data_IF_377656726490
#
_entry.id   IF_377656726490
#
_cell.length_a   1.000
_cell.length_b   1.000
_cell.length_c   1.000
_cell.angle_alpha   90.00
_cell.angle_beta   90.00
_cell.angle_gamma   90.00
#
_symmetry.space_group_name_H-M   'P 1'
#
loop_
_entity.id
_entity.type
_entity.pdbx_description
1 polymer ?
#
# COMPACT_ATOMS: atom_id res chain seq x y z
N UNK A 1 1.62 -52.07 -38.58
CA UNK A 1 0.81 -50.95 -38.85
C UNK A 1 0.63 -50.21 -37.09
N UNK A 2 1.37 -49.13 -37.32
CA UNK A 2 1.54 -48.40 -36.19
C UNK A 2 -0.04 -47.40 -36.22
N UNK A 3 -0.52 -47.19 -35.15
CA UNK A 3 -1.18 -46.19 -35.02
C UNK A 3 -0.88 -45.06 -34.61
N UNK A 4 -1.18 -43.81 -35.14
CA UNK A 4 0.05 -42.57 -34.75
C UNK A 4 -1.70 -41.79 -33.88
N UNK A 5 -1.01 -41.57 -32.84
CA UNK A 5 -1.78 -40.41 -32.17
C UNK A 5 -1.93 -38.93 -31.87
N UNK A 6 -2.77 -38.58 -33.23
CA UNK A 6 -2.73 -37.38 -32.98
C UNK A 6 -2.46 -35.98 -32.36
N UNK A 7 -1.73 -35.54 -31.71
CA UNK A 7 -1.31 -34.62 -30.46
C UNK A 7 -2.38 -33.07 -31.60
N UNK A 8 -3.02 -32.94 -31.08
CA UNK A 8 -3.89 -31.26 -31.51
C UNK A 8 -3.13 -30.01 -30.17
N UNK A 9 -2.21 -29.49 -30.95
CA UNK A 9 -1.67 -28.53 -30.49
C UNK A 9 -2.27 -27.39 -30.37
N UNK A 10 -3.35 -27.10 -29.75
CA UNK A 10 -3.72 -25.66 -29.39
C UNK A 10 -2.80 -24.27 -29.42
N UNK A 11 -2.33 -23.92 -30.74
CA UNK A 11 -1.29 -22.82 -30.41
C UNK A 11 -2.66 -21.43 -30.14
N UNK A 12 -1.98 -20.71 -28.87
CA UNK A 12 -2.72 -19.60 -28.45
C UNK A 12 -1.85 -18.42 -29.08
N UNK A 13 -2.72 -17.91 -29.78
CA UNK A 13 -2.58 -17.10 -31.04
C UNK A 13 -2.83 -15.68 -29.87
N UNK A 14 -1.73 -15.39 -29.05
CA UNK A 14 -1.82 -13.71 -27.95
C UNK A 14 -2.26 -12.85 -29.71
N UNK A 15 -3.59 -12.36 -30.01
CA UNK A 15 -4.04 -11.29 -30.75
C UNK A 15 -3.52 -9.97 -29.64
N UNK A 16 -2.92 -9.32 -30.89
CA UNK A 16 -2.12 -8.03 -29.99
C UNK A 16 -3.19 -6.85 -29.93
N UNK A 17 -3.88 -7.21 -29.25
CA UNK A 17 -5.22 -6.11 -28.86
C UNK A 17 -4.40 -5.12 -28.12
N UNK A 18 -4.11 -4.23 -28.38
CA UNK A 18 -3.80 -2.77 -27.68
C UNK A 18 -5.48 -2.54 -26.81
N UNK A 19 -5.52 -3.11 -25.68
CA UNK A 19 -6.63 -2.36 -24.84
C UNK A 19 -7.16 -0.98 -25.21
N UNK A 20 -8.01 -0.66 -25.46
CA UNK A 20 -8.66 0.64 -25.34
C UNK A 20 -9.24 1.02 -24.35
N UNK A 21 -8.29 1.60 -23.46
CA UNK A 21 -8.71 1.39 -21.98
C UNK A 21 -9.36 2.83 -21.53
N UNK A 22 -10.38 2.99 -20.96
CA UNK A 22 -10.80 4.59 -20.65
C UNK A 22 -9.62 5.34 -20.28
N UNK A 23 -9.64 6.69 -20.32
CA UNK A 23 -8.97 7.61 -19.84
C UNK A 23 -9.76 8.21 -18.88
N UNK A 24 -11.04 8.42 -19.64
CA UNK A 24 -12.08 9.20 -18.42
C UNK A 24 -13.35 8.96 -17.77
N UNK A 25 -13.97 8.85 -17.19
CA UNK A 25 -15.59 9.03 -17.05
C UNK A 25 -16.65 9.66 -17.75
N UNK A 26 -17.97 8.66 -18.04
CA UNK A 26 -18.87 9.74 -18.94
C UNK A 26 -19.15 11.07 -18.07
N UNK A 27 -19.00 11.32 -16.63
CA UNK A 27 -19.59 12.72 -15.90
C UNK A 27 -18.12 12.83 -15.01
N UNK A 28 -18.08 14.14 -14.66
CA UNK A 28 -16.89 14.64 -13.51
C UNK A 28 -17.47 14.32 -11.87
N UNK A 29 -16.74 14.06 -11.12
CA UNK A 29 -17.50 14.05 -10.02
C UNK A 29 -17.68 15.19 -9.35
N UNK A 30 -18.68 15.72 -8.71
CA UNK A 30 -19.46 16.75 -7.63
C UNK A 30 -18.52 17.28 -6.81
N UNK A 31 -18.31 18.32 -6.11
CA UNK A 31 -17.91 19.49 -5.31
C UNK A 31 -18.35 18.74 -4.38
N UNK A 32 -17.16 17.69 -3.35
CA UNK A 32 -17.10 17.71 -2.00
C UNK A 32 -17.45 17.87 -1.12
N UNK A 33 -17.10 19.78 -1.12
CA UNK A 33 -17.46 20.79 -0.53
C UNK A 33 -18.85 21.55 -0.21
N UNK A 34 -19.57 20.69 -0.92
CA UNK A 34 -21.67 20.73 -0.90
C UNK A 34 -21.81 19.81 0.49
N UNK A 35 -21.02 18.91 0.82
CA UNK A 35 -21.55 18.13 1.86
C UNK A 35 -20.59 18.05 3.25
N UNK A 36 -21.34 17.96 3.82
CA UNK A 36 -20.25 17.96 5.57
C UNK A 36 -20.34 16.25 6.09
N UNK A 37 -19.36 15.41 5.79
CA UNK A 37 -19.19 13.95 6.58
C UNK A 37 -19.60 14.42 7.83
N UNK A 38 -19.09 15.21 8.69
CA UNK A 38 -19.66 15.07 9.89
C UNK A 38 -20.84 15.09 10.45
N UNK A 39 -21.95 15.74 9.25
CA UNK A 39 -23.34 15.56 9.48
C UNK A 39 -23.98 13.62 9.60
N UNK A 40 -22.79 12.78 8.89
CA UNK A 40 -23.39 11.40 9.16
C UNK A 40 -22.32 10.90 10.12
N UNK A 41 -21.23 11.23 10.45
CA UNK A 41 -20.44 10.37 11.70
C UNK A 41 -20.74 10.75 13.05
N UNK A 42 -21.77 12.22 13.09
CA UNK A 42 -21.89 12.25 14.39
C UNK A 42 -23.24 11.49 15.40
N UNK A 43 -23.30 11.04 13.89
CA UNK A 43 -24.44 9.94 14.62
C UNK A 43 -24.21 8.77 14.38
N UNK A 44 -22.80 8.20 14.57
CA UNK A 44 -22.45 7.06 14.15
C UNK A 44 -21.34 7.04 16.09
N UNK A 45 -21.53 8.27 16.30
CA UNK A 45 -20.42 8.00 17.79
C UNK A 45 -20.53 7.16 18.37
N UNK A 46 -20.00 6.40 19.02
CA UNK A 46 -20.30 4.91 19.77
C UNK A 46 -20.14 3.60 18.91
N UNK A 47 -21.13 3.76 17.73
CA UNK A 47 -21.37 2.78 17.17
C UNK A 47 -20.02 1.81 16.39
N UNK A 48 -20.01 0.91 15.26
CA UNK A 48 -19.28 0.05 14.70
C UNK A 48 -18.99 1.01 13.58
N UNK A 49 -18.21 1.63 12.70
CA UNK A 49 -18.56 2.64 11.16
C UNK A 49 -18.77 1.64 10.27
N UNK A 50 -18.79 0.75 10.19
CA UNK A 50 -18.52 -0.26 9.72
C UNK A 50 -20.30 -0.68 9.23
N UNK A 51 -20.95 -0.43 10.03
CA UNK A 51 -22.85 -0.68 9.99
C UNK A 51 -23.21 0.30 9.51
N UNK A 52 -22.83 1.39 9.47
CA UNK A 52 -22.77 2.61 9.26
C UNK A 52 -23.15 2.82 7.51
N UNK A 53 -24.63 3.19 7.03
CA UNK A 53 -24.84 3.57 5.65
C UNK A 53 -24.07 4.85 5.23
N UNK A 54 -23.07 5.31 4.48
CA UNK A 54 -23.10 6.44 3.98
C UNK A 54 -23.64 7.18 2.99
N UNK A 55 -24.14 7.86 2.83
CA UNK A 55 -24.89 8.29 1.81
C UNK A 55 -23.88 8.01 0.49
N UNK A 56 -24.36 8.07 -0.45
CA UNK A 56 -23.42 7.62 -1.62
C UNK A 56 -22.28 8.94 -2.40
N UNK A 57 -22.85 10.11 -1.94
CA UNK A 57 -22.22 11.12 -2.06
C UNK A 57 -20.56 11.62 -1.47
N UNK A 58 -20.60 10.57 -0.27
CA UNK A 58 -19.23 10.61 0.02
C UNK A 58 -18.54 8.97 -0.56
N UNK A 59 -19.15 8.36 -1.41
CA UNK A 59 -18.75 7.09 -2.06
C UNK A 59 -18.43 7.83 -3.20
N UNK A 60 -16.74 7.11 -3.97
CA UNK A 60 -16.28 7.23 -5.31
C UNK A 60 -16.80 5.98 -5.36
N UNK A 61 -16.52 5.72 -6.88
CA UNK A 61 -17.47 4.70 -8.21
C UNK A 61 -16.80 3.88 -7.94
N UNK A 62 -15.53 3.08 -7.02
CA UNK A 62 -15.32 1.57 -7.58
C UNK A 62 -15.64 0.96 -5.81
N UNK A 63 -16.12 -0.12 -6.46
CA UNK A 63 -16.24 -1.49 -5.06
C UNK A 63 -14.49 -1.52 -4.16
N UNK A 64 -14.88 -1.67 -3.00
CA UNK A 64 -13.14 -1.72 -2.55
C UNK A 64 -12.63 -3.00 -2.92
N UNK A 65 -13.05 -4.06 -3.35
CA UNK A 65 -12.23 -5.25 -4.44
C UNK A 65 -11.88 -4.63 -5.49
N UNK A 66 -12.14 -3.61 -6.20
CA UNK A 66 -11.43 -3.19 -7.12
C UNK A 66 -10.11 -2.30 -6.48
N UNK A 67 -10.80 -1.20 -5.28
CA UNK A 67 -9.59 -0.77 -4.60
C UNK A 67 -8.59 -1.50 -4.74
N UNK A 68 -8.59 -3.06 -3.82
CA UNK A 68 -7.40 -3.74 -3.39
C UNK A 68 -6.78 -3.65 -4.78
N UNK A 69 -7.28 -3.88 -5.90
CA UNK A 69 -6.19 -4.56 -7.08
C UNK A 69 -5.40 -3.11 -7.20
N UNK A 70 -5.54 -1.89 -7.19
CA UNK A 70 -4.58 -0.91 -7.06
C UNK A 70 -3.29 -1.33 -6.47
N UNK A 71 -3.46 -2.61 -5.58
CA UNK A 71 -1.82 -2.77 -5.31
C UNK A 71 -1.14 -3.45 -6.73
N UNK A 72 -1.61 -3.85 -7.42
CA UNK A 72 -1.09 -3.87 -8.71
C UNK A 72 -0.24 -3.07 -9.80
N UNK A 73 -0.67 -1.98 -9.05
CA UNK A 73 -0.37 -0.49 -10.20
C UNK A 73 0.97 -0.83 -10.71
N UNK A 74 1.72 -0.96 -9.75
CA UNK A 74 3.16 -1.44 -10.28
C UNK A 74 3.76 -2.45 -9.55
N UNK A 75 3.16 -3.51 -10.47
CA UNK A 75 2.86 -5.27 -10.61
C UNK A 75 4.40 -5.13 -11.11
N UNK A 76 4.95 -4.12 -11.95
CA UNK A 76 6.21 -4.53 -12.67
C UNK A 76 7.72 -4.79 -11.45
N UNK A 77 7.05 -3.99 -10.60
CA UNK A 77 8.39 -4.32 -9.29
C UNK A 77 8.32 -5.62 -9.08
N UNK A 78 7.71 -6.58 -9.16
CA UNK A 78 7.66 -7.75 -8.56
C UNK A 78 8.06 -8.72 -9.66
N UNK A 79 8.38 -8.10 -10.98
CA UNK A 79 8.59 -9.35 -12.24
C UNK A 79 10.21 -8.86 -12.16
N UNK A 80 10.21 -7.24 -12.10
CA UNK A 80 12.19 -7.09 -11.81
C UNK A 80 12.93 -7.86 -10.54
N UNK A 81 11.80 -8.00 -9.33
CA UNK A 81 12.48 -8.86 -8.29
C UNK A 81 12.20 -9.90 -8.64
N UNK A 82 11.80 -10.88 -9.44
CA UNK A 82 11.65 -12.31 -9.91
C UNK A 82 12.75 -12.42 -10.67
N UNK A 83 13.77 -11.66 -11.96
CA UNK A 83 14.92 -11.31 -11.93
C UNK A 83 16.22 -11.45 -11.69
N UNK A 84 16.29 -10.50 -10.43
CA UNK A 84 17.25 -10.76 -9.51
C UNK A 84 17.76 -11.98 -8.76
N UNK A 85 19.06 -11.80 -9.35
CA UNK A 85 19.90 -12.97 -8.62
C UNK A 85 20.38 -12.81 -7.16
N UNK A 86 20.59 -11.60 -6.95
CA UNK A 86 21.07 -11.12 -5.24
C UNK A 86 19.36 -11.11 -4.18
N UNK A 87 19.50 -11.78 -3.52
CA UNK A 87 18.39 -11.81 -2.49
C UNK A 87 18.52 -10.24 -1.96
N UNK A 88 19.08 -9.67 -1.78
CA UNK A 88 18.93 -7.97 -1.00
C UNK A 88 18.39 -7.38 -2.34
N UNK A 89 18.69 -7.23 -3.53
CA UNK A 89 17.90 -6.81 -4.53
C UNK A 89 16.85 -7.25 -4.67
N UNK A 90 16.07 -8.48 -4.71
CA UNK A 90 14.80 -9.01 -4.83
C UNK A 90 13.99 -8.53 -3.53
N UNK A 91 14.42 -7.95 -2.33
CA UNK A 91 13.60 -7.52 -1.28
C UNK A 91 13.61 -6.08 -1.48
N UNK A 92 14.59 -5.53 -1.98
CA UNK A 92 14.48 -3.86 -2.86
C UNK A 92 12.94 -3.61 -3.35
N UNK A 93 13.14 -4.30 -3.96
CA UNK A 93 12.02 -4.51 -5.43
C UNK A 93 10.77 -4.76 -4.93
N UNK A 94 11.05 -5.63 -3.94
CA UNK A 94 9.43 -6.11 -3.37
C UNK A 94 9.38 -5.08 -2.13
N UNK A 95 9.99 -4.71 -1.41
CA UNK A 95 9.87 -3.45 -0.44
C UNK A 95 9.63 -1.87 -1.46
N UNK A 96 9.52 -1.93 -2.33
CA UNK A 96 9.72 -0.79 -3.61
C UNK A 96 7.94 -0.75 -4.11
N UNK A 97 7.82 -2.31 -4.16
CA UNK A 97 6.46 -2.71 -3.98
C UNK A 97 5.14 -2.31 -3.40
N UNK A 98 5.34 -2.50 -2.32
CA UNK A 98 4.92 -2.56 -0.83
C UNK A 98 4.75 -1.68 -0.39
N UNK A 99 5.51 -0.32 -1.03
CA UNK A 99 5.48 1.09 -0.70
C UNK A 99 4.48 1.82 -1.68
N UNK A 100 4.36 1.23 -3.13
CA UNK A 100 3.90 1.72 -4.15
C UNK A 100 2.27 1.43 -4.35
N UNK A 101 2.46 0.36 -3.51
CA UNK A 101 1.11 -0.06 -3.32
C UNK A 101 -0.32 0.69 -2.58
N UNK A 102 0.53 1.89 -1.61
CA UNK A 102 -0.06 2.65 -0.80
C UNK A 102 -0.21 3.85 -1.24
N UNK A 103 0.55 4.13 -2.36
CA UNK A 103 0.40 5.39 -3.28
C UNK A 103 -1.13 6.01 -3.17
N UNK A 104 -1.39 5.08 -3.97
CA UNK A 104 -2.92 5.25 -4.78
C UNK A 104 -3.93 5.74 -4.02
N UNK A 105 -3.54 5.84 -2.38
CA UNK A 105 -4.09 6.55 -1.85
C UNK A 105 -4.06 8.16 -1.15
N UNK A 106 -3.71 8.69 -1.65
CA UNK A 106 -3.01 10.09 -2.10
C UNK A 106 -4.44 10.85 -3.03
N UNK A 107 -5.29 11.89 -2.01
CA UNK A 107 -5.85 12.66 -2.32
C UNK A 107 -7.62 11.71 -2.83
N UNK A 108 -7.51 10.40 -2.44
CA UNK A 108 -8.12 9.40 -2.57
C UNK A 108 -9.25 9.42 -1.08
N UNK A 109 -9.99 10.55 -1.07
CA UNK A 109 -11.05 10.23 0.22
C UNK A 109 -12.11 10.31 0.04
N UNK A 110 -12.77 9.36 -0.98
CA UNK A 110 -13.90 8.87 -1.04
C UNK A 110 -13.82 7.24 -0.40
N UNK A 111 -15.17 7.17 0.05
CA UNK A 111 -15.41 5.95 0.74
C UNK A 111 -15.24 4.44 -0.40
N UNK A 112 -14.69 3.74 -0.79
CA UNK A 112 -15.46 2.60 -1.80
C UNK A 112 -16.86 2.15 -1.88
N UNK A 113 -17.33 1.72 -2.44
CA UNK A 113 -18.52 0.87 -1.90
C UNK A 113 -17.96 -0.25 -0.97
N UNK A 114 -18.76 -0.42 -0.43
CA UNK A 114 -18.60 -2.11 0.63
C UNK A 114 -18.90 -2.92 -0.27
N UNK A 115 -18.56 -4.52 -0.41
CA UNK A 115 -18.84 -5.32 -1.43
C UNK A 115 -19.57 -6.04 -0.27
N UNK A 116 -20.42 -6.63 -1.33
CA UNK A 116 -21.43 -7.73 -0.80
C UNK A 116 -21.05 -8.84 -0.56
N UNK A 117 -21.16 -9.76 0.06
CA UNK A 117 -21.14 -11.13 0.52
C UNK A 117 -20.75 -11.98 -0.60
N UNK A 118 -20.00 -12.34 -1.14
CA UNK A 118 -19.66 -12.92 -2.21
C UNK A 118 -19.74 -12.62 -3.60
N UNK A 119 -19.53 -11.03 -3.30
CA UNK A 119 -19.35 -10.29 -4.49
C UNK A 119 -17.91 -10.77 -5.25
N UNK A 120 -17.25 -10.60 -6.35
CA UNK A 120 -16.14 -10.92 -7.07
C UNK A 120 -15.52 -9.74 -8.03
N UNK A 121 -14.41 -9.70 -7.63
CA UNK A 121 -13.49 -8.86 -9.28
C UNK A 121 -12.44 -9.10 -9.38
N UNK A 122 -12.66 -9.30 -10.75
CA UNK A 122 -11.55 -9.77 -11.52
C UNK A 122 -10.88 -8.90 -12.46
N UNK A 123 -9.17 -8.94 -12.75
CA UNK A 123 -8.70 -7.66 -13.94
C UNK A 123 -7.93 -9.09 -14.05
N UNK A 124 -7.54 -8.53 -15.52
CA UNK A 124 -6.20 -9.61 -16.80
C UNK A 124 -5.64 -7.91 -17.26
N UNK A 125 -4.75 -8.13 -16.83
CA UNK A 125 -3.31 -7.21 -17.24
C UNK A 125 -2.27 -8.08 -18.38
N UNK A 126 -1.74 -7.50 -18.99
CA UNK A 126 -0.72 -8.35 -19.73
C UNK A 126 0.66 -9.17 -18.98
N UNK A 127 0.62 -8.03 -17.79
CA UNK A 127 1.98 -8.52 -16.86
C UNK A 127 1.19 -9.73 -15.55
N UNK A 128 -0.02 -9.80 -15.29
CA UNK A 128 -0.29 -10.44 -14.63
C UNK A 128 -2.08 -10.42 -14.83
N UNK A 129 -2.79 -11.44 -13.41
CA UNK A 129 -4.48 -11.48 -13.15
C UNK A 129 -4.90 -11.16 -12.43
N UNK A 130 -5.67 -10.94 -12.23
CA UNK A 130 -6.24 -10.88 -10.43
C UNK A 130 -7.44 -11.29 -10.31
N UNK A 131 -7.56 -11.60 -9.31
CA UNK A 131 -8.94 -12.51 -8.75
C UNK A 131 -9.22 -11.77 -7.01
N UNK A 132 -10.31 -11.27 -7.13
CA UNK A 132 -10.69 -10.71 -5.75
C UNK A 132 -12.25 -11.46 -5.25
N UNK A 133 -12.14 -11.24 -4.37
CA UNK A 133 -13.49 -12.04 -3.27
C UNK A 133 -13.93 -11.23 -2.27
N UNK A 134 -15.19 -10.81 -1.88
CA UNK A 134 -16.06 -10.53 0.03
C UNK A 134 -16.03 -11.86 0.70
N UNK A 135 -15.59 -12.47 1.45
CA UNK A 135 -15.44 -13.95 1.71
C UNK A 135 -15.89 -13.45 2.87
N UNK A 136 -16.10 -12.49 3.84
CA UNK A 136 -16.67 -12.41 5.07
C UNK A 136 -17.50 -10.86 4.94
N UNK A 137 -18.67 -10.93 5.72
CA UNK A 137 -19.67 -9.62 5.75
C UNK A 137 -19.47 -9.16 7.44
N UNK A 138 -19.14 -9.79 8.46
CA UNK A 138 -18.87 -9.58 9.83
C UNK A 138 -17.67 -10.51 10.54
N UNK A 139 -16.81 -10.45 10.79
CA UNK A 139 -15.98 -8.72 9.92
C UNK A 139 -16.03 -8.65 8.65
N UNK A 140 -15.98 -7.63 8.00
CA UNK A 140 -15.92 -7.29 6.58
C UNK A 140 -14.19 -7.92 6.11
N UNK A 141 -14.17 -8.72 5.03
CA UNK A 141 -12.96 -9.51 4.87
C UNK A 141 -13.05 -9.73 3.32
N UNK A 142 -11.66 -9.48 2.56
CA UNK A 142 -11.86 -9.30 1.39
C UNK A 142 -10.48 -9.74 1.17
N UNK A 143 -10.50 -11.12 0.35
CA UNK A 143 -9.46 -11.91 0.00
C UNK A 143 -8.92 -11.45 -1.65
N UNK A 144 -8.00 -11.67 -1.95
CA UNK A 144 -7.39 -11.81 -3.34
C UNK A 144 -6.31 -12.38 -3.71
N UNK A 145 -5.77 -12.96 -4.53
CA UNK A 145 -4.72 -13.71 -5.49
C UNK A 145 -4.60 -13.58 -6.75
N UNK A 146 -3.51 -12.66 -7.26
CA UNK A 146 -2.80 -12.46 -8.11
C UNK A 146 -1.75 -13.35 -8.60
N UNK A 147 -1.84 -13.71 -9.76
CA UNK A 147 -0.64 -14.76 -10.51
C UNK A 147 -0.15 -13.73 -11.81
N UNK A 148 1.14 -14.13 -12.05
CA UNK A 148 1.80 -13.97 -12.84
C UNK A 148 2.88 -15.09 -13.45
N UNK A 149 2.41 -16.20 -14.23
CA UNK A 149 3.01 -17.29 -14.88
C UNK A 149 4.34 -17.59 -14.56
N UNK A 150 5.07 -16.38 -14.99
CA UNK A 150 6.90 -16.77 -14.91
C UNK A 150 7.39 -15.68 -14.26
N UNK A 151 6.81 -15.51 -13.07
CA UNK A 151 7.09 -13.88 -12.45
C UNK A 151 6.78 -14.37 -10.57
N UNK A 152 5.63 -14.27 -10.52
CA UNK A 152 5.87 -14.22 -8.95
C UNK A 152 4.06 -14.51 -8.60
N UNK A 153 3.12 -14.76 -7.34
CA UNK A 153 2.31 -14.72 -6.91
C UNK A 153 2.24 -13.91 -5.74
N UNK A 154 1.16 -13.26 -5.95
CA UNK A 154 0.68 -12.03 -4.83
C UNK A 154 -0.82 -12.20 -4.19
N UNK A 155 -0.67 -12.34 -2.73
CA UNK A 155 -1.92 -12.90 -2.00
C UNK A 155 -2.22 -12.80 -0.70
N UNK A 156 -3.19 -12.54 -0.01
CA UNK A 156 -3.47 -12.12 1.00
C UNK A 156 -5.44 -12.12 1.14
N UNK A 157 -5.70 -11.02 1.96
CA UNK A 157 -6.85 -10.96 2.63
C UNK A 157 -6.62 -9.73 3.71
N UNK A 158 -7.93 -8.74 3.29
CA UNK A 158 -7.67 -7.15 4.10
C UNK A 158 -8.70 -7.18 4.96
N UNK A 159 -9.12 -6.80 6.42
CA UNK A 159 -10.00 -6.75 7.32
C UNK A 159 -9.73 -4.92 7.54
N UNK A 160 -10.43 -3.73 7.03
CA UNK A 160 -10.27 -2.52 7.39
C UNK A 160 -10.88 -2.29 8.41
N UNK A 161 -10.33 -2.07 9.58
CA UNK A 161 -10.81 -2.04 10.78
C UNK A 161 -10.78 -0.08 11.21
N UNK A 162 -12.29 0.50 10.96
CA UNK A 162 -12.05 2.24 11.54
C UNK A 162 -12.79 2.06 12.78
N UNK A 163 -11.19 2.94 13.41
CA UNK A 163 -11.90 4.00 14.76
C UNK A 163 -11.80 5.43 14.40
N UNK A 164 -12.76 6.17 15.21
CA UNK A 164 -13.09 7.42 15.59
C UNK A 164 -12.27 8.37 16.16
N UNK A 165 -11.71 9.32 16.25
CA UNK A 165 -10.29 9.86 17.27
C UNK A 165 -11.22 10.99 17.27
N UNK A 166 -12.80 11.29 17.49
CA UNK A 166 -13.00 13.07 17.58
C UNK A 166 -12.91 13.43 16.12
N UNK A 167 -11.53 14.53 15.30
CA UNK A 167 -11.78 15.10 14.34
C UNK A 167 -10.83 14.38 13.22
N UNK A 168 -10.87 12.94 13.43
CA UNK A 168 -10.29 12.20 12.68
C UNK A 168 -10.63 10.82 12.63
N UNK A 169 -10.42 10.01 11.41
CA UNK A 169 -11.05 8.72 11.45
C UNK A 169 -9.52 7.65 10.90
N UNK A 170 -9.50 6.73 11.63
CA UNK A 170 -8.43 5.90 11.56
C UNK A 170 -8.55 4.86 11.15
N UNK A 171 -7.56 4.22 10.16
CA UNK A 171 -8.66 2.91 9.40
C UNK A 171 -7.13 2.19 9.45
N UNK A 172 -7.14 0.81 9.85
CA UNK A 172 -6.15 -0.29 10.45
C UNK A 172 -6.64 -1.37 9.33
N UNK A 173 -5.69 -1.39 7.95
CA UNK A 173 -5.77 -2.70 7.23
C UNK A 173 -5.24 -3.84 8.13
N UNK A 174 -6.12 -4.69 8.81
CA UNK A 174 -5.62 -5.96 9.09
C UNK A 174 -5.84 -7.23 8.31
N UNK A 175 -4.60 -7.82 8.50
CA UNK A 175 -4.43 -8.84 7.45
C UNK A 175 -2.70 -8.87 6.61
N UNK A 176 -2.07 -10.06 6.98
CA UNK A 176 -1.00 -9.90 5.74
C UNK A 176 -1.47 -10.37 4.25
N UNK A 177 -0.33 -9.64 4.03
CA UNK A 177 -0.07 -9.79 2.41
C UNK A 177 1.30 -10.68 2.13
N UNK A 178 1.37 -11.26 0.98
CA UNK A 178 2.62 -12.47 0.37
C UNK A 178 2.88 -12.10 -0.93
N UNK A 179 4.21 -11.65 -1.10
CA UNK A 179 4.77 -12.15 -2.62
C UNK A 179 5.15 -13.66 -2.26
N UNK A 180 5.07 -14.06 -3.65
CA UNK A 180 6.03 -15.93 -3.85
C UNK A 180 6.48 -15.53 -5.16
N UNK A 181 8.06 -15.39 -4.89
CA UNK A 181 8.91 -15.87 -5.85
C UNK A 181 9.34 -17.33 -6.48
N UNK A 182 8.41 -17.61 -7.43
CA UNK A 182 8.77 -19.48 -6.98
C UNK A 182 9.67 -19.93 -7.70
N UNK A 183 9.90 -18.84 -8.92
CA UNK A 183 11.66 -19.22 -9.78
C UNK A 183 13.05 -19.24 -8.36
N UNK A 184 12.11 -18.83 -7.45
CA UNK A 184 13.39 -18.39 -6.38
C UNK A 184 13.38 -19.48 -5.23
N UNK A 185 11.91 -20.39 -4.81
CA UNK A 185 11.40 -20.73 -4.37
C UNK A 185 11.41 -20.11 -2.48
N UNK A 186 11.10 -18.26 -2.81
CA UNK A 186 10.74 -17.19 -1.42
C UNK A 186 9.49 -16.93 -1.28
N UNK A 187 9.23 -16.43 0.04
CA UNK A 187 8.42 -15.81 0.21
C UNK A 187 8.64 -14.47 1.00
N UNK A 188 7.79 -13.76 0.71
CA UNK A 188 8.01 -12.30 1.34
C UNK A 188 6.71 -11.99 2.14
N UNK A 189 6.47 -11.36 2.99
CA UNK A 189 5.47 -10.73 3.93
C UNK A 189 5.09 -9.44 4.82
N UNK A 190 4.68 -8.51 4.74
CA UNK A 190 3.95 -7.71 5.31
C UNK A 190 2.73 -7.14 5.86
N UNK A 191 2.46 -6.36 6.92
CA UNK A 191 1.49 -5.67 6.76
C UNK A 191 0.85 -4.36 6.49
N UNK A 192 0.27 -4.10 6.00
CA UNK A 192 -0.04 -2.49 5.87
C UNK A 192 -0.17 -1.41 7.09
N UNK A 193 0.46 -0.14 6.64
CA UNK A 193 0.56 0.58 7.90
C UNK A 193 -1.07 1.20 7.96
N UNK A 194 -1.34 1.71 9.31
CA UNK A 194 -2.64 2.49 9.52
C UNK A 194 -2.69 4.03 8.61
N UNK A 195 -3.83 4.18 8.02
CA UNK A 195 -4.16 5.30 7.19
C UNK A 195 -5.10 6.08 8.39
N UNK A 196 -5.02 7.54 7.81
CA UNK A 196 -5.79 8.19 8.70
C UNK A 196 -6.18 9.57 8.18
N UNK A 197 -7.73 9.46 8.05
CA UNK A 197 -8.35 10.61 7.62
C UNK A 197 -8.70 11.98 8.19
N UNK A 198 -8.06 12.98 7.96
CA UNK A 198 -8.02 14.12 8.91
C UNK A 198 -8.99 15.43 9.03
N UNK A 199 -9.15 16.11 9.82
CA UNK A 199 -10.61 17.17 9.50
C UNK A 199 -11.70 16.99 9.37
N UNK A 200 -12.31 15.75 9.70
CA UNK A 200 -13.58 15.03 9.46
C UNK A 200 -14.86 16.10 9.74
N UNK A 201 -14.53 16.94 10.59
CA UNK A 201 -15.12 17.40 11.09
C UNK A 201 -15.31 18.84 11.04
N UNK A 202 -14.30 20.02 10.89
CA UNK A 202 -14.25 21.18 10.37
C UNK A 202 -12.60 21.16 9.40
N UNK A 203 -12.51 22.00 8.37
CA UNK A 203 -11.78 22.00 8.16
C UNK A 203 -11.05 21.58 6.32
N UNK A 204 -10.06 20.98 5.60
CA UNK A 204 -9.79 20.53 4.34
C UNK A 204 -9.44 18.98 4.74
N UNK A 205 -10.23 17.99 4.16
CA UNK A 205 -9.79 16.64 4.34
C UNK A 205 -8.55 16.42 3.58
N UNK A 206 -7.91 15.63 4.39
CA UNK A 206 -6.36 15.01 4.21
C UNK A 206 -6.03 13.47 4.67
N UNK A 207 -5.70 13.00 3.84
CA UNK A 207 -4.96 11.22 4.04
C UNK A 207 -3.15 11.88 4.69
N UNK A 208 -3.36 10.90 5.63
CA UNK A 208 -1.95 10.26 6.16
C UNK A 208 -2.17 9.27 5.91
N UNK A 209 -0.41 8.57 5.75
CA UNK A 209 -0.38 7.12 6.32
C UNK A 209 1.00 6.87 7.18
N UNK A 210 0.89 5.91 8.31
CA UNK A 210 2.04 6.20 9.31
C UNK A 210 1.83 4.54 9.96
N UNK A 211 3.31 4.69 10.83
CA UNK A 211 3.36 3.16 11.56
C UNK A 211 4.77 2.36 10.78
N UNK A 212 5.12 1.98 11.29
CA UNK A 212 5.98 0.55 10.83
C UNK A 212 5.53 -0.39 9.86
N UNK A 213 6.03 -0.51 8.86
CA UNK A 213 6.06 -1.89 7.84
C UNK A 213 7.04 -2.89 7.72
N UNK A 214 7.09 -4.03 8.06
CA UNK A 214 8.06 -4.52 8.11
C UNK A 214 8.13 -5.73 6.88
N UNK A 215 8.94 -6.08 5.82
CA UNK A 215 8.50 -6.65 5.10
C UNK A 215 10.02 -7.70 5.38
N UNK A 216 9.25 -9.11 5.66
CA UNK A 216 10.04 -10.09 6.06
C UNK A 216 10.34 -11.16 4.94
N UNK A 217 11.67 -11.29 4.45
CA UNK A 217 11.74 -12.66 3.69
C UNK A 217 12.02 -14.00 4.62
N UNK A 218 11.12 -15.30 4.23
CA UNK A 218 11.23 -16.02 4.69
C UNK A 218 12.96 -17.14 4.99
N UNK A 219 13.09 -16.71 3.80
CA UNK A 219 14.25 -17.80 3.69
C UNK A 219 15.67 -17.37 4.00
N UNK A 220 16.22 -15.96 3.63
CA UNK A 220 17.42 -15.61 3.69
C UNK A 220 17.63 -15.01 5.77
N UNK A 221 16.77 -14.90 6.11
CA UNK A 221 16.45 -14.07 7.40
C UNK A 221 17.23 -12.52 6.93
N UNK A 222 16.97 -11.63 5.62
CA UNK A 222 16.44 -10.26 5.33
C UNK A 222 15.50 -10.18 6.12
N UNK A 223 15.47 -8.86 6.48
CA UNK A 223 14.35 -7.63 6.70
C UNK A 223 14.33 -6.49 6.43
N UNK A 224 13.29 -5.59 5.48
CA UNK A 224 13.31 -4.81 5.53
C UNK A 224 12.24 -3.62 6.54
N UNK A 225 12.78 -3.20 7.40
CA UNK A 225 11.90 -1.74 8.37
C UNK A 225 11.89 -0.43 7.86
N UNK A 226 10.55 -0.39 7.15
CA UNK A 226 9.75 0.99 6.59
C UNK A 226 8.65 1.86 7.51
N UNK A 227 9.82 2.99 8.43
CA UNK A 227 9.08 3.78 8.92
C UNK A 227 7.69 5.11 8.39
N UNK A 228 6.89 4.44 8.13
CA UNK A 228 5.82 6.32 7.68
C UNK A 228 5.79 7.10 8.44
N UNK A 229 6.49 8.38 8.48
CA UNK A 229 6.45 8.98 9.65
C UNK A 229 4.92 9.73 9.46
N UNK A 230 4.97 10.59 10.84
CA UNK A 230 3.68 11.59 10.80
C UNK A 230 4.06 13.00 10.34
N UNK A 231 2.91 13.57 9.65
CA UNK A 231 3.52 15.27 9.31
C UNK A 231 4.56 15.81 10.18
N UNK A 232 4.20 15.55 11.68
CA UNK A 232 5.07 16.15 12.40
C UNK A 232 4.55 17.94 12.44
N UNK A 233 5.46 18.36 13.58
CA UNK A 233 4.97 19.97 13.76
C UNK A 233 5.87 20.80 12.23
N UNK A 234 4.65 20.91 11.28
CA UNK A 234 4.62 22.09 10.46
C UNK A 234 4.65 21.27 9.01
N UNK A 235 4.53 19.92 9.04
CA UNK A 235 4.24 19.54 7.98
C UNK A 235 5.79 19.03 7.27
N UNK A 236 7.07 19.07 8.38
CA UNK A 236 8.02 18.64 7.93
C UNK A 236 8.77 17.06 7.42
N UNK A 237 7.83 16.47 7.85
CA UNK A 237 7.87 15.20 7.88
C UNK A 237 6.68 14.62 6.71
N UNK A 238 5.78 15.48 6.37
CA UNK A 238 4.83 14.95 5.47
C UNK A 238 5.37 13.70 4.56
N UNK A 239 4.05 12.91 4.64
CA UNK A 239 4.47 11.77 3.53
C UNK A 239 5.85 11.24 3.77
N UNK A 240 6.37 11.21 4.44
CA UNK A 240 7.91 10.67 4.41
C UNK A 240 8.21 9.27 4.76
N UNK A 241 8.56 8.51 3.81
CA UNK A 241 8.71 6.67 4.86
C UNK A 241 10.78 7.02 4.69
N UNK A 242 10.72 6.17 5.89
CA UNK A 242 12.43 5.81 5.78
C UNK A 242 12.75 4.36 6.74
N UNK A 243 13.57 4.09 6.14
CA UNK A 243 13.80 2.54 6.84
C UNK A 243 15.04 1.91 6.38
N UNK A 244 15.27 0.85 6.62
CA UNK A 244 16.85 -0.10 6.29
C UNK A 244 16.57 -1.25 5.99
N UNK A 245 17.04 -2.04 5.31
CA UNK A 245 17.36 -3.37 4.85
C UNK A 245 18.42 -3.60 5.98
N UNK A 246 17.97 -5.16 7.17
CA UNK A 246 18.50 -5.71 8.11
C UNK A 246 19.02 -7.17 7.31
N UNK A 247 20.51 -7.70 7.50
CA UNK A 247 20.49 -8.89 7.87
C UNK A 247 20.59 -9.65 8.58
N UNK A 248 20.22 -11.10 8.65
CA UNK A 248 20.13 -11.80 9.54
C UNK A 248 21.27 -12.04 10.79
N UNK A 249 22.00 -11.18 10.80
CA UNK A 249 22.71 -10.58 12.13
C UNK A 249 22.06 -9.18 12.62
N UNK A 250 20.96 -8.95 12.09
CA UNK A 250 20.13 -7.85 12.55
C UNK A 250 21.18 -6.10 12.20
N UNK A 251 22.31 -6.61 11.57
CA UNK A 251 23.40 -5.20 10.57
C UNK A 251 22.27 -4.47 9.60
N UNK A 252 22.71 -3.35 9.84
CA UNK A 252 21.65 -2.36 8.65
C UNK A 252 22.80 -2.54 7.49
N UNK A 253 22.30 -2.68 5.94
CA UNK A 253 22.94 -3.45 5.14
C UNK A 253 22.78 -2.32 3.87
N UNK A 254 21.39 -1.86 4.19
CA UNK A 254 20.73 -0.54 3.35
C UNK A 254 19.95 0.57 3.60
N UNK A 255 19.96 1.89 3.58
CA UNK A 255 18.88 3.15 3.95
C UNK A 255 18.18 3.13 2.68
N UNK A 256 16.74 2.72 2.83
CA UNK A 256 15.59 3.16 2.23
C UNK A 256 15.20 4.29 2.49
N UNK A 257 14.54 5.22 1.49
CA UNK A 257 14.38 6.85 1.74
C UNK A 257 13.21 7.06 0.79
N UNK A 258 12.37 8.17 0.80
CA UNK A 258 11.39 9.13 -0.23
C UNK A 258 10.50 9.47 0.66
N UNK A 259 9.36 9.49 -0.25
CA UNK A 259 7.83 9.74 0.23
C UNK A 259 6.98 8.80 -0.76
N UNK A 260 5.63 8.34 0.14
CA UNK A 260 4.73 7.22 -0.26
C UNK A 260 3.91 7.98 -1.91
N UNK A 261 3.97 9.20 -2.16
CA UNK A 261 3.17 9.49 -2.59
C UNK A 261 4.11 10.36 -4.20
N UNK A 262 5.46 9.73 -3.83
CA UNK A 262 6.52 10.30 -4.83
C UNK A 262 7.57 9.38 -5.33
N UNK A 263 8.05 9.04 -4.77
CA UNK A 263 8.85 7.97 -4.76
C UNK A 263 9.69 6.84 -3.75
N UNK A 264 10.31 6.20 -3.97
CA UNK A 264 11.68 5.61 -2.80
C UNK A 264 12.61 5.28 -3.17
N UNK A 265 13.76 5.61 -2.78
CA UNK A 265 15.20 5.20 -3.57
C UNK A 265 15.91 4.01 -1.83
N UNK A 266 16.60 3.59 -2.81
CA UNK A 266 17.44 2.84 -1.52
C UNK A 266 19.28 3.67 -1.69
N UNK A 267 19.89 3.51 -0.82
CA UNK A 267 21.53 3.56 -0.82
C UNK A 267 22.29 2.41 0.12
N UNK A 268 23.77 2.34 -0.24
CA UNK A 268 23.86 1.28 1.08
C UNK A 268 24.28 2.11 2.13
N UNK A 269 24.14 1.20 3.39
CA UNK A 269 24.26 2.17 5.03
C UNK A 269 25.37 2.77 4.98
N UNK A 270 26.37 2.05 4.91
CA UNK A 270 27.79 2.74 4.52
C UNK A 270 27.78 4.22 4.47
N UNK A 271 27.43 4.03 3.44
CA UNK A 271 27.33 5.85 2.86
C UNK A 271 26.42 7.19 3.24
N UNK A 272 25.16 6.10 4.07
CA UNK A 272 24.24 6.82 4.43
C UNK A 272 24.98 7.40 5.89
N UNK A 273 25.35 6.64 6.23
CA UNK A 273 26.34 7.33 7.89
C UNK A 273 27.77 8.16 7.42
N UNK A 274 28.14 8.18 6.67
CA UNK A 274 29.13 9.13 6.53
C UNK A 274 28.51 10.58 6.02
N UNK A 275 27.16 10.52 5.03
CA UNK A 275 26.44 11.56 4.75
C UNK A 275 25.99 12.08 5.98
N UNK A 276 25.65 11.36 7.18
CA UNK A 276 24.62 11.81 7.99
C UNK A 276 25.90 12.39 9.03
N UNK A 277 27.17 12.13 9.25
CA UNK A 277 28.59 12.81 9.65
C UNK A 277 28.97 13.76 9.34
N UNK A 278 29.09 14.01 8.18
CA UNK A 278 29.32 15.00 7.54
C UNK A 278 28.54 16.23 7.80
N UNK A 279 27.45 15.52 7.78
CA UNK A 279 26.09 16.52 7.67
C UNK A 279 25.40 16.92 8.63
N UNK A 280 26.15 16.34 10.01
CA UNK A 280 25.34 16.25 11.52
C UNK A 280 24.70 18.10 11.74
N UNK A 281 25.29 18.76 10.96
CA UNK A 281 24.49 20.00 11.60
C UNK A 281 23.47 20.05 11.02
N UNK A 282 22.76 19.09 10.07
CA UNK A 282 21.44 19.41 9.50
C UNK A 282 20.26 18.47 11.04
N UNK A 283 20.85 17.62 11.35
CA UNK A 283 20.06 17.27 12.12
C UNK A 283 20.07 17.40 13.69
N UNK A 284 20.98 18.28 14.13
CA UNK A 284 21.44 18.94 15.43
C UNK A 284 19.92 20.12 15.77
N UNK A 285 19.34 20.22 14.46
CA UNK A 285 18.62 21.72 14.68
C UNK A 285 17.52 21.30 14.91
N UNK A 286 16.89 20.37 14.64
CA UNK A 286 15.44 19.79 15.31
C UNK A 286 15.53 19.91 16.55
N UNK A 287 16.15 19.55 17.35
CA UNK A 287 16.12 19.25 19.16
C UNK A 287 16.03 20.37 19.74
N UNK A 288 16.77 21.68 19.33
CA UNK A 288 17.10 23.15 19.82
C UNK A 288 16.14 23.63 19.93
N UNK A 289 14.66 23.33 18.79
CA UNK A 289 14.02 24.04 18.71
C UNK A 289 12.75 23.82 19.89
N UNK A 290 12.67 22.73 20.39
CA UNK A 290 11.68 22.34 21.56
C UNK A 290 11.97 22.70 22.74
N UNK A 291 13.14 23.52 23.62
CA UNK A 291 13.54 24.02 24.11
C UNK A 291 12.81 25.27 24.27
N UNK A 292 11.72 26.17 24.83
CA UNK A 292 10.95 27.21 25.54
C UNK A 292 12.21 28.21 26.01
N UNK A 293 12.39 29.33 25.71
CA UNK A 293 13.35 30.30 26.84
C UNK A 293 12.21 30.54 27.66
N UNK A 294 12.41 29.86 29.10
CA UNK A 294 11.22 30.51 29.98
C UNK A 294 12.10 29.97 31.00
N UNK A 295 13.42 30.10 31.49
CA UNK A 295 14.36 29.70 32.93
C UNK A 295 15.10 31.11 32.49
N UNK A 296 15.02 31.84 33.28
CA UNK A 296 16.03 32.79 34.11
C UNK A 296 15.24 33.96 35.05
N UNK A 297 16.23 34.05 36.21
CA UNK A 297 17.17 33.54 36.25
C UNK A 297 17.40 33.13 38.47
#
# INVERSE_FOLDING_TARGET
MAESVSSSSSSHEHDGQKDNLRTSLPVPMFSRNDFNIWSVLKNCIGKELSKITMPVVFNEPLSFLQRMTEYMEYARLLRIAAQQQDPVERLKFVSAFAVSALASNWERLGKPFNPLLGETYELTRPDFRIICEQVSHHPPISAFHADCPDGFTFHGSIHPKLKFWGKSVEIQPKGTVTVELPGHGEAYSWNNVNCCVHNIIVGKLWIEQYGTMEVVSHEHGLKATLTFKTAGAGNKDLHRVEGYISDRSKRRTHFLYGKWTEFIKCTDYASYEEYCKENGYKFKRADERSKSPNESP
#
